data_IF_327041800749
#
_entry.id   IF_327041800749
#
_cell.length_a   1.000
_cell.length_b   1.000
_cell.length_c   1.000
_cell.angle_alpha   90.00
_cell.angle_beta   90.00
_cell.angle_gamma   90.00
#
_symmetry.space_group_name_H-M   'P 1'
#
loop_
_entity.id
_entity.type
_entity.pdbx_description
1 polymer ?
#
# COMPACT_ATOMS: atom_id res chain seq x y z
N UNK A 1 -10.60 -7.95 -10.31
CA UNK A 1 -11.23 -8.26 -8.43
C UNK A 1 -12.19 -8.57 -7.88
N UNK A 2 -12.67 -9.22 -6.81
CA UNK A 2 -13.41 -8.61 -5.80
C UNK A 2 -14.23 -7.38 -5.49
N UNK A 3 -15.58 -7.13 -5.66
CA UNK A 3 -15.63 -6.01 -5.44
C UNK A 3 -15.19 -5.64 -4.04
N UNK A 4 -14.48 -4.91 -4.44
CA UNK A 4 -13.32 -4.45 -2.75
C UNK A 4 -14.31 -3.72 -1.60
N UNK A 5 -15.31 -2.55 -2.18
CA UNK A 5 -16.66 -1.99 -1.67
C UNK A 5 -17.57 -2.54 -0.59
N UNK A 6 -18.07 -4.21 -1.91
CA UNK A 6 -18.92 -4.86 -1.02
C UNK A 6 -17.74 -5.94 -0.13
N UNK A 7 -16.65 -6.32 0.14
CA UNK A 7 -15.86 -6.88 0.94
C UNK A 7 -15.60 -5.62 1.88
N UNK A 8 -15.06 -4.68 1.97
CA UNK A 8 -14.90 -3.27 3.04
C UNK A 8 -16.53 -3.48 3.80
N UNK A 9 -17.58 -2.84 3.20
CA UNK A 9 -18.64 -2.41 3.86
C UNK A 9 -19.04 -3.45 4.41
N UNK A 10 -19.11 -5.40 4.15
CA UNK A 10 -19.48 -6.80 5.31
C UNK A 10 -18.09 -7.13 5.89
N UNK A 11 -16.76 -6.69 6.21
CA UNK A 11 -16.00 -6.64 7.12
C UNK A 11 -15.59 -5.91 7.84
N UNK A 12 -16.36 -4.54 7.55
CA UNK A 12 -16.08 -3.00 8.79
C UNK A 12 -17.00 -3.32 10.03
N UNK A 13 -17.61 -3.61 10.53
CA UNK A 13 -18.45 -3.84 11.60
C UNK A 13 -17.81 -4.94 13.25
N UNK A 14 -16.61 -5.39 12.14
CA UNK A 14 -15.95 -6.39 12.56
C UNK A 14 -14.58 -6.48 12.71
N UNK A 15 -13.79 -4.95 11.94
CA UNK A 15 -11.91 -4.65 12.31
C UNK A 15 -12.17 -3.08 12.68
N UNK A 16 -11.30 -3.42 13.63
CA UNK A 16 -10.64 -2.20 14.40
C UNK A 16 -9.70 -1.30 13.02
N UNK A 17 -9.29 -2.03 11.55
CA UNK A 17 -8.33 -1.55 10.84
C UNK A 17 -8.59 -2.04 9.72
N UNK A 18 -8.39 -1.29 8.43
CA UNK A 18 -7.68 -2.21 6.93
C UNK A 18 -6.94 -1.88 6.78
N UNK A 19 -6.15 -3.42 6.46
CA UNK A 19 -4.99 -3.36 5.80
C UNK A 19 -4.55 -2.83 3.99
N UNK A 20 -4.43 -1.53 3.46
CA UNK A 20 -4.17 -1.68 2.10
C UNK A 20 -2.72 -1.90 1.99
N UNK A 21 -2.12 -3.17 1.38
CA UNK A 21 -1.08 -3.62 0.93
C UNK A 21 -1.04 -3.15 -1.02
N UNK A 22 -0.64 -1.99 -1.20
CA UNK A 22 -0.74 -1.30 -2.95
C UNK A 22 0.65 -2.24 -3.60
N UNK A 23 0.33 -3.24 -4.03
CA UNK A 23 1.29 -3.94 -4.78
C UNK A 23 1.62 -3.54 -5.41
N UNK A 24 3.05 -4.05 -6.22
CA UNK A 24 3.58 -3.78 -7.53
C UNK A 24 3.10 -3.38 -9.00
N UNK A 25 1.94 -4.21 -9.00
CA UNK A 25 1.04 -4.26 -9.97
C UNK A 25 0.55 -2.81 -10.15
N UNK A 26 0.52 -1.84 -9.54
CA UNK A 26 -0.02 -0.40 -9.64
C UNK A 26 1.05 0.20 -10.22
N UNK A 27 2.19 0.34 -9.79
CA UNK A 27 3.28 0.70 -10.50
C UNK A 27 3.77 1.06 -11.44
N UNK A 28 3.50 -0.39 -12.61
CA UNK A 28 3.51 -0.67 -14.08
C UNK A 28 2.45 -0.60 -15.14
N UNK A 29 1.35 -1.01 -14.25
CA UNK A 29 0.32 -1.28 -15.38
C UNK A 29 -1.27 -1.32 -14.61
N UNK A 30 -1.53 -0.04 -14.39
CA UNK A 30 -2.80 0.64 -13.98
C UNK A 30 -3.92 0.32 -15.28
N UNK A 31 -4.59 -0.90 -14.72
CA UNK A 31 -5.90 -1.20 -15.85
C UNK A 31 -7.49 -1.17 -15.08
N UNK A 32 -8.03 0.02 -14.84
CA UNK A 32 -9.07 0.12 -14.10
C UNK A 32 -10.20 -1.01 -14.02
N UNK A 33 -10.27 -1.27 -13.23
CA UNK A 33 -11.49 -1.94 -12.51
C UNK A 33 -12.74 -1.46 -13.83
N UNK A 34 -12.83 -2.94 -14.71
CA UNK A 34 -13.83 -1.93 -16.16
C UNK A 34 -13.14 -1.73 -17.03
N UNK A 35 -11.83 -1.10 -16.98
CA UNK A 35 -11.53 -0.09 -18.18
C UNK A 35 -11.09 -1.30 -19.28
N UNK A 36 -10.38 -0.66 -20.22
CA UNK A 36 -10.16 -1.23 -21.69
C UNK A 36 -8.35 -1.16 -21.96
N UNK A 37 -7.78 0.38 -21.30
CA UNK A 37 -6.92 0.97 -21.48
C UNK A 37 -5.69 0.88 -20.68
N UNK A 38 -4.78 0.25 -20.40
CA UNK A 38 -3.46 0.74 -19.80
C UNK A 38 -3.83 2.51 -19.02
N UNK A 39 -3.07 2.68 -18.20
CA UNK A 39 -2.69 4.07 -17.82
C UNK A 39 -1.30 4.09 -17.00
N UNK A 40 -0.51 5.31 -17.26
CA UNK A 40 0.80 5.27 -17.16
C UNK A 40 1.07 5.44 -15.77
N UNK A 41 1.61 5.16 -15.05
CA UNK A 41 1.92 5.25 -13.49
C UNK A 41 1.78 6.30 -13.03
N UNK A 42 1.23 7.14 -12.30
CA UNK A 42 1.76 8.19 -11.35
C UNK A 42 0.81 9.79 -12.56
N UNK A 43 0.08 9.21 -13.52
CA UNK A 43 -0.83 10.17 -14.50
C UNK A 43 -1.85 10.46 -13.51
N UNK A 44 -1.95 11.89 -13.76
CA UNK A 44 -3.39 12.28 -13.24
C UNK A 44 -4.66 11.53 -13.08
N UNK A 45 -4.59 10.85 -14.22
CA UNK A 45 -5.88 9.78 -14.51
C UNK A 45 -5.98 8.59 -13.26
N UNK A 46 -4.37 7.99 -13.44
CA UNK A 46 -4.22 7.01 -12.35
C UNK A 46 -4.69 7.57 -11.26
N UNK A 47 -4.37 8.81 -10.71
CA UNK A 47 -4.11 9.38 -9.19
C UNK A 47 -5.52 9.66 -9.24
N UNK A 48 -6.37 10.15 -9.87
CA UNK A 48 -7.88 10.34 -9.73
C UNK A 48 -8.92 9.23 -9.44
N UNK A 49 -8.61 7.79 -10.09
CA UNK A 49 -8.95 6.78 -10.37
C UNK A 49 -8.51 6.03 -9.03
N UNK A 50 -7.60 6.05 -8.27
CA UNK A 50 -7.34 5.22 -7.24
C UNK A 50 -7.56 6.42 -6.07
N UNK A 51 -7.55 7.62 -5.82
CA UNK A 51 -8.20 8.60 -5.27
C UNK A 51 -10.04 8.59 -4.90
N UNK A 52 -10.51 8.32 -5.92
CA UNK A 52 -11.94 7.70 -6.31
C UNK A 52 -12.27 6.45 -5.32
N UNK A 53 -11.28 5.42 -5.40
CA UNK A 53 -11.29 4.25 -4.54
C UNK A 53 -11.10 4.71 -2.95
N UNK A 54 -9.72 5.27 -2.72
CA UNK A 54 -10.02 5.45 -1.12
C UNK A 54 -11.33 6.34 -1.02
N UNK A 55 -11.52 7.38 -1.75
CA UNK A 55 -12.60 8.19 -1.22
C UNK A 55 -14.22 7.04 -0.77
N UNK A 56 -14.16 6.20 -1.66
CA UNK A 56 -15.26 5.39 -1.40
C UNK A 56 -15.17 4.29 -0.09
N UNK A 57 -13.92 3.99 0.20
CA UNK A 57 -13.61 2.73 1.29
C UNK A 57 -13.52 4.06 2.17
N UNK A 58 -13.05 5.11 2.52
CA UNK A 58 -13.56 6.07 3.55
C UNK A 58 -14.55 6.18 3.98
N UNK A 59 -15.30 6.66 3.00
CA UNK A 59 -16.96 7.18 3.47
C UNK A 59 -17.43 5.90 4.12
N UNK A 60 -17.67 4.61 3.67
CA UNK A 60 -17.56 3.72 3.60
C UNK A 60 -17.44 3.04 5.16
N UNK A 61 -16.11 3.10 5.31
CA UNK A 61 -15.43 3.26 6.49
C UNK A 61 -15.62 4.02 8.13
N UNK A 62 -15.99 5.50 7.95
CA UNK A 62 -16.19 6.73 8.42
C UNK A 62 -17.35 6.04 9.94
N UNK A 63 -18.12 5.50 9.57
CA UNK A 63 -19.39 5.19 10.53
C UNK A 63 -19.44 3.89 11.48
N UNK A 64 -18.25 3.76 10.69
CA UNK A 64 -17.64 2.47 11.37
C UNK A 64 -16.47 2.82 12.24
N UNK A 65 -15.89 3.94 12.58
CA UNK A 65 -14.67 4.72 13.14
C UNK A 65 -13.36 3.12 12.75
N UNK A 66 -13.24 2.70 11.66
CA UNK A 66 -12.48 2.19 11.39
C UNK A 66 -11.09 3.01 10.38
N UNK A 67 -10.19 2.99 10.88
CA UNK A 67 -8.70 3.88 10.42
C UNK A 67 -8.46 2.66 8.84
N UNK A 68 -8.03 2.95 7.72
CA UNK A 68 -6.99 2.56 6.95
C UNK A 68 -5.72 2.68 7.08
N UNK A 69 -4.72 1.46 6.85
CA UNK A 69 -3.50 1.76 6.95
C UNK A 69 -2.94 1.20 5.61
N UNK A 70 -2.00 2.14 5.14
CA UNK A 70 -1.57 1.94 3.27
C UNK A 70 -0.12 1.57 4.06
N UNK A 71 0.30 0.45 3.33
CA UNK A 71 1.90 -0.25 3.68
C UNK A 71 2.62 0.16 2.03
N UNK A 72 3.99 1.30 1.98
CA UNK A 72 4.02 1.57 0.86
C UNK A 72 4.95 0.52 -0.12
N UNK A 73 4.75 0.50 -0.81
CA UNK A 73 5.32 -0.76 -1.75
C UNK A 73 7.05 -0.35 -1.83
N UNK A 74 7.73 -1.56 -1.61
CA UNK A 74 9.10 -1.75 -1.73
C UNK A 74 10.19 -1.79 -3.19
N UNK A 75 11.13 -1.33 -2.97
CA UNK A 75 11.73 -1.17 -4.68
C UNK A 75 11.82 -3.36 -4.76
N UNK A 76 12.05 -3.61 -5.38
CA UNK A 76 12.76 -4.82 -6.18
C UNK A 76 13.76 -4.98 -7.26
N UNK A 77 14.16 -6.07 -7.52
CA UNK A 77 15.17 -6.11 -8.98
C UNK A 77 14.42 -6.23 -10.17
N UNK A 78 13.75 -7.46 -10.11
CA UNK A 78 13.21 -8.30 -11.38
C UNK A 78 13.25 -7.65 -12.77
N UNK A 79 13.24 -8.20 -13.67
CA UNK A 79 13.73 -7.59 -14.41
C UNK A 79 13.11 -6.19 -15.79
N UNK A 80 14.20 -5.25 -15.96
CA UNK A 80 13.06 -3.82 -16.28
C UNK A 80 12.23 -4.36 -17.97
N UNK A 81 12.37 -5.15 -19.07
CA UNK A 81 12.19 -5.28 -20.41
C UNK A 81 10.94 -6.16 -20.12
N UNK A 82 11.05 -6.92 -19.33
CA UNK A 82 8.98 -7.59 -18.71
C UNK A 82 7.98 -7.07 -17.90
N UNK A 83 8.36 -5.63 -17.48
CA UNK A 83 7.69 -4.96 -16.04
C UNK A 83 8.34 -3.72 -15.71
N UNK A 84 8.81 -3.05 -16.53
CA UNK A 84 8.91 -1.33 -17.31
C UNK A 84 9.22 -0.94 -15.35
N UNK A 85 10.33 -1.44 -15.05
CA UNK A 85 11.07 -0.71 -13.91
C UNK A 85 11.56 1.06 -14.16
N UNK A 86 11.11 1.94 -14.37
CA UNK A 86 11.16 3.33 -14.04
C UNK A 86 11.03 3.64 -12.73
N UNK A 87 12.52 4.07 -12.26
CA UNK A 87 12.62 4.56 -10.81
C UNK A 87 11.83 5.91 -10.81
N UNK A 88 11.66 6.45 -11.83
CA UNK A 88 10.46 7.32 -11.28
C UNK A 88 8.87 7.35 -11.44
N UNK A 89 9.00 6.08 -11.91
CA UNK A 89 7.19 5.69 -11.85
C UNK A 89 7.00 5.06 -10.46
N UNK A 90 7.90 4.33 -9.96
CA UNK A 90 8.09 4.07 -8.68
C UNK A 90 7.75 5.07 -7.17
N UNK A 91 9.05 6.02 -7.52
CA UNK A 91 8.78 7.36 -6.99
C UNK A 91 7.85 8.13 -6.96
N UNK A 92 7.33 7.85 -8.15
CA UNK A 92 5.77 9.00 -8.45
C UNK A 92 4.98 7.72 -7.40
N UNK A 93 4.73 6.89 -7.59
CA UNK A 93 3.93 5.91 -7.02
C UNK A 93 4.01 6.60 -5.34
N UNK A 94 5.18 6.07 -4.88
CA UNK A 94 5.01 6.31 -3.59
C UNK A 94 4.56 7.63 -2.99
N UNK A 95 4.80 8.81 -3.76
CA UNK A 95 4.14 10.19 -3.65
C UNK A 95 2.46 10.01 -3.65
N UNK A 96 2.25 9.29 -4.21
CA UNK A 96 0.52 8.94 -4.28
C UNK A 96 0.15 8.52 -3.07
N UNK A 97 0.94 7.63 -2.71
CA UNK A 97 0.55 6.72 -1.51
C UNK A 97 0.57 7.80 -0.28
N UNK A 98 1.88 8.69 -0.19
CA UNK A 98 2.08 9.62 1.02
C UNK A 98 0.89 10.53 1.09
N UNK A 99 0.92 10.79 -0.10
CA UNK A 99 -0.03 12.23 0.09
C UNK A 99 -1.67 11.37 0.50
N UNK A 100 -1.81 10.26 0.87
CA UNK A 100 -3.22 10.10 1.37
C UNK A 100 -3.34 10.10 2.82
N UNK A 101 -2.48 10.03 3.24
CA UNK A 101 -2.29 10.66 4.72
C UNK A 101 -2.14 11.81 5.00
N UNK A 102 -1.84 12.71 4.11
CA UNK A 102 -2.10 14.12 4.71
C UNK A 102 -3.34 14.74 4.52
N UNK A 103 -4.53 13.69 3.38
CA UNK A 103 -5.52 14.39 3.00
C UNK A 103 -7.04 13.39 3.73
N UNK A 104 -6.75 12.17 4.48
CA UNK A 104 -7.84 11.90 5.23
C UNK A 104 -7.08 11.62 6.33
N UNK A 105 -7.51 12.24 7.42
CA UNK A 105 -7.14 12.06 9.21
C UNK A 105 -7.50 10.20 9.51
N UNK A 106 -7.95 9.59 9.31
CA UNK A 106 -8.60 7.99 8.97
C UNK A 106 -7.26 7.55 8.36
N UNK A 107 -6.59 7.80 7.74
CA UNK A 107 -5.59 7.13 6.77
C UNK A 107 -4.45 7.22 7.30
N UNK A 108 -3.55 5.85 7.38
CA UNK A 108 -1.83 6.36 7.60
C UNK A 108 -0.96 5.33 6.91
N UNK A 109 0.05 6.21 6.34
CA UNK A 109 1.01 5.45 5.81
C UNK A 109 2.17 4.85 6.66
N UNK A 110 2.00 3.40 6.77
CA UNK A 110 3.35 2.33 7.16
C UNK A 110 4.51 2.51 6.10
N UNK A 111 5.47 3.09 7.00
CA UNK A 111 6.65 2.68 6.22
C UNK A 111 7.64 1.54 5.85
N UNK A 112 6.89 0.53 4.83
CA UNK A 112 7.08 -0.84 5.03
C UNK A 112 8.10 -0.89 4.30
N UNK A 113 8.67 -0.06 3.34
CA UNK A 113 9.47 -0.02 2.64
C UNK A 113 10.84 0.33 2.97
N UNK A 114 11.21 0.76 4.10
CA UNK A 114 12.51 1.02 4.90
C UNK A 114 12.84 0.05 5.95
N UNK A 115 12.35 -1.55 6.03
CA UNK A 115 12.67 -2.59 6.80
C UNK A 115 12.92 -3.44 5.65
N UNK A 116 13.08 -2.99 4.40
CA UNK A 116 13.74 -4.02 3.30
C UNK A 116 15.24 -3.00 2.74
N UNK A 117 16.49 -4.54 2.85
CA UNK A 117 17.79 -3.71 1.99
C UNK A 117 17.37 -3.09 0.34
N UNK A 118 18.14 -2.63 0.02
CA UNK A 118 18.49 -2.45 -1.24
C UNK A 118 17.87 -3.65 -1.91
N UNK A 119 17.33 -3.87 -2.67
CA UNK A 119 17.40 -5.39 -3.24
C UNK A 119 18.39 -5.38 -4.09
N UNK A 120 19.38 -4.93 -4.64
CA UNK A 120 20.20 -5.06 -5.67
C UNK A 120 21.72 -5.41 -5.29
N UNK A 121 21.57 -5.63 -3.25
CA UNK A 121 22.42 -5.80 -2.49
C UNK A 121 22.75 -7.32 -2.45
N UNK A 122 23.51 -7.71 -1.37
CA UNK A 122 23.62 -9.02 -0.53
C UNK A 122 22.23 -9.56 0.05
N UNK A 123 22.37 -8.70 0.61
CA UNK A 123 20.80 -8.75 1.95
C UNK A 123 19.49 -8.83 1.07
N UNK A 124 19.58 -7.88 -0.11
CA UNK A 124 18.22 -7.74 -0.64
C UNK A 124 18.02 -9.22 -1.36
N UNK A 125 18.97 -9.57 -1.97
CA UNK A 125 19.19 -10.87 -2.66
C UNK A 125 18.26 -12.23 -1.73
N UNK A 126 18.87 -11.92 -0.59
CA UNK A 126 18.77 -13.16 0.52
C UNK A 126 17.29 -12.73 1.62
N UNK A 127 16.81 -11.42 1.28
CA UNK A 127 15.47 -10.89 1.43
C UNK A 127 14.35 -11.52 0.35
N UNK A 128 15.06 -11.19 -0.69
CA UNK A 128 14.13 -11.60 -1.71
C UNK A 128 14.59 -12.25 -3.39
N UNK A 129 14.61 -13.57 -2.92
CA UNK A 129 15.03 -14.93 -3.91
C UNK A 129 15.05 -14.77 -5.04
N UNK A 130 13.78 -13.87 -5.70
CA UNK A 130 13.22 -13.80 -7.22
C UNK A 130 13.62 -12.41 -7.44
N UNK A 131 13.99 -11.70 -6.21
CA UNK A 131 14.16 -9.98 -6.53
C UNK A 131 12.57 -9.30 -6.57
N UNK A 132 11.65 -10.16 -6.14
CA UNK A 132 10.33 -9.49 -6.02
C UNK A 132 9.63 -9.86 -5.05
N UNK A 133 9.32 -11.13 -3.94
CA UNK A 133 8.70 -12.11 -3.35
C UNK A 133 9.48 -11.82 -2.00
N UNK A 134 9.04 -11.54 -0.81
CA UNK A 134 10.04 -11.85 0.16
C UNK A 134 10.23 -13.49 0.35
N UNK A 135 11.44 -13.70 0.74
CA UNK A 135 11.76 -15.51 1.21
C UNK A 135 10.85 -15.47 2.90
N UNK A 136 10.33 -16.71 2.88
CA UNK A 136 9.07 -17.34 3.60
C UNK A 136 9.83 -16.98 5.17
N UNK A 137 10.82 -17.21 5.66
CA UNK A 137 11.38 -17.29 6.72
C UNK A 137 12.07 -15.78 7.11
N UNK A 138 12.13 -15.05 6.14
CA UNK A 138 12.58 -13.77 6.34
C UNK A 138 11.24 -12.80 6.86
N UNK A 139 10.05 -13.33 5.84
CA UNK A 139 9.06 -12.64 6.14
C UNK A 139 8.36 -13.08 7.18
N UNK A 140 8.75 -13.64 7.74
CA UNK A 140 7.74 -14.44 9.53
C UNK A 140 8.57 -13.71 10.37
N UNK A 141 9.66 -13.46 10.16
CA UNK A 141 10.45 -12.66 11.50
C UNK A 141 10.61 -11.43 11.51
N UNK A 142 10.73 -10.84 9.92
CA UNK A 142 10.32 -9.24 9.83
C UNK A 142 8.62 -8.62 9.99
N UNK A 143 7.73 -9.49 9.76
CA UNK A 143 6.11 -9.06 10.38
C UNK A 143 6.24 -9.44 11.78
N UNK A 144 6.91 -10.42 12.73
CA UNK A 144 7.14 -10.30 14.19
C UNK A 144 7.82 -9.37 14.51
N UNK A 145 8.98 -9.25 14.44
CA UNK A 145 10.08 -8.54 14.77
C UNK A 145 9.91 -6.65 14.51
N UNK A 146 9.17 -6.61 13.38
CA UNK A 146 9.10 -5.19 12.98
C UNK A 146 7.72 -4.30 12.11
N UNK A 147 7.54 -5.36 11.19
CA UNK A 147 6.02 -4.77 10.85
C UNK A 147 5.01 -4.37 11.63
N UNK A 148 4.63 -5.49 12.14
CA UNK A 148 3.31 -5.63 13.19
C UNK A 148 3.60 -4.48 14.05
N UNK A 149 4.90 -4.24 15.04
CA UNK A 149 5.21 -3.48 15.88
C UNK A 149 4.48 -2.01 15.21
N UNK A 150 5.36 -1.91 14.14
CA UNK A 150 5.37 -0.50 13.07
C UNK A 150 4.07 -0.07 12.80
N UNK A 151 3.08 -1.66 12.44
CA UNK A 151 1.55 -1.30 11.79
C UNK A 151 0.41 -0.30 13.40
N UNK A 152 1.43 -1.28 14.44
CA UNK A 152 0.60 -0.99 15.62
C UNK A 152 0.92 0.79 15.74
N UNK A 153 1.84 0.80 15.79
CA UNK A 153 2.34 2.41 16.25
C UNK A 153 1.85 3.10 15.26
N UNK A 154 1.75 3.47 14.21
CA UNK A 154 1.17 4.26 13.30
C UNK A 154 -0.38 3.92 13.64
N UNK A 155 -1.12 2.36 13.62
CA UNK A 155 -2.51 2.80 14.24
C UNK A 155 -3.04 3.99 15.72
N UNK A 156 -2.04 3.70 16.47
CA UNK A 156 -2.18 4.35 17.51
C UNK A 156 -1.92 5.89 17.32
N UNK A 157 -1.11 6.30 16.83
CA UNK A 157 -1.12 7.49 16.20
C UNK A 157 -2.13 7.82 15.11
N UNK A 158 -2.73 7.53 14.32
CA UNK A 158 -4.32 7.73 13.38
C UNK A 158 -5.29 7.28 14.45
N UNK A 159 -5.49 7.18 15.34
CA UNK A 159 -6.40 6.86 16.32
C UNK A 159 -6.28 7.71 17.24
N UNK A 160 -4.79 8.51 17.65
CA UNK A 160 -4.93 9.44 18.55
C UNK A 160 -5.93 10.91 17.78
N UNK A 161 -4.90 10.99 16.66
CA UNK A 161 -5.04 12.17 15.51
C UNK A 161 -7.04 12.11 15.62
N UNK A 162 -7.74 10.67 15.61
CA UNK A 162 -9.59 11.34 15.12
C UNK A 162 -9.60 11.35 16.60
N UNK A 163 -9.26 11.11 17.90
CA UNK A 163 -9.99 11.53 19.12
C UNK A 163 -9.81 12.84 19.80
N UNK A 164 -8.40 13.46 19.03
CA UNK A 164 -7.79 14.93 19.13
C UNK A 164 -8.66 16.22 18.66
N UNK A 165 -9.88 15.45 18.08
CA UNK A 165 -10.74 16.67 17.35
C UNK A 165 -12.24 16.54 17.92
#
# INVERSE_FOLDING_TARGET
CPDVEKLVLESAPNVDVVLVVVGLANQWDYLPIGGDEWIDAGSPEQRAALDGLMQTMQESLSSFGVSTLVLEAPAVRDNPDLLGDDPAAIAAWARVIRAWDERWSSVGVVPYADLLSDPYGEAGRIERPDGVHLDREFARELARTSLIPRIRSVWAEVRNSLNSR
#
